data_IF_481595653093
#
_entry.id   IF_481595653093
#
_cell.length_a   1.000
_cell.length_b   1.000
_cell.length_c   1.000
_cell.angle_alpha   90.00
_cell.angle_beta   90.00
_cell.angle_gamma   90.00
#
_symmetry.space_group_name_H-M   'P 1'
#
loop_
_entity.id
_entity.type
_entity.pdbx_description
1 polymer ?
#
# COMPACT_ATOMS: atom_id res chain seq x y z
N UNK A 1 -3.62 -29.35 -19.22
CA UNK A 1 -2.97 -28.37 -18.63
C UNK A 1 -2.77 -27.11 -18.19
N UNK A 2 -2.87 -27.10 -16.32
CA UNK A 2 -3.58 -26.19 -16.01
C UNK A 2 -2.65 -25.31 -15.22
N UNK A 3 -2.20 -24.57 -15.84
CA UNK A 3 -1.31 -23.28 -15.75
C UNK A 3 -2.20 -22.53 -14.66
N UNK A 4 -1.29 -22.29 -13.28
CA UNK A 4 -1.41 -21.67 -12.27
C UNK A 4 -1.83 -20.43 -12.17
N UNK A 5 -3.14 -19.87 -12.25
CA UNK A 5 -3.18 -18.43 -12.58
C UNK A 5 -2.67 -17.25 -11.33
N UNK A 6 -1.77 -17.63 -12.18
CA UNK A 6 -0.66 -16.41 -11.02
C UNK A 6 -1.49 -15.41 -11.45
N UNK A 7 -1.94 -14.60 -9.50
CA UNK A 7 -2.07 -13.26 -9.52
C UNK A 7 -0.70 -12.39 -9.21
N UNK A 8 -1.04 -11.68 -10.50
CA UNK A 8 0.66 -10.72 -10.07
C UNK A 8 -0.17 -8.96 -10.17
N UNK A 9 0.49 -8.39 -9.74
CA UNK A 9 -0.09 -6.87 -9.67
C UNK A 9 0.80 -6.28 -10.78
N UNK A 10 -0.19 -5.12 -11.20
CA UNK A 10 0.24 -4.20 -12.10
C UNK A 10 1.63 -3.53 -12.30
N UNK A 11 2.29 -3.42 -13.26
CA UNK A 11 3.84 -2.95 -13.43
C UNK A 11 3.62 -1.96 -13.50
N UNK A 12 2.90 -0.98 -13.31
CA UNK A 12 2.58 0.88 -13.68
C UNK A 12 3.33 1.39 -12.58
N UNK A 13 3.40 1.40 -10.96
CA UNK A 13 3.80 1.54 -10.19
C UNK A 13 5.01 0.62 -9.58
N UNK A 14 6.23 0.89 -9.29
CA UNK A 14 7.45 0.18 -8.86
C UNK A 14 7.54 0.95 -7.30
N UNK A 15 7.58 -0.15 -6.37
CA UNK A 15 8.34 0.59 -5.04
C UNK A 15 9.77 0.56 -4.38
N UNK A 16 10.24 1.71 -4.38
CA UNK A 16 11.67 2.24 -4.48
C UNK A 16 11.92 1.72 -2.79
N UNK A 17 11.31 2.36 -1.36
CA UNK A 17 11.77 1.78 -0.25
C UNK A 17 10.61 1.62 0.30
N UNK A 18 10.42 1.02 1.77
CA UNK A 18 9.83 0.45 2.36
C UNK A 18 10.01 1.15 3.57
N UNK A 19 9.26 1.75 4.96
CA UNK A 19 9.36 2.61 6.21
C UNK A 19 8.44 1.26 6.98
N UNK A 20 8.77 0.79 7.72
CA UNK A 20 7.96 -0.08 8.31
C UNK A 20 8.13 -0.04 9.95
N UNK A 21 6.79 0.19 10.52
CA UNK A 21 6.82 0.65 11.83
C UNK A 21 6.03 -0.40 12.64
N UNK A 22 6.50 -1.09 13.48
CA UNK A 22 4.76 -2.23 14.35
C UNK A 22 5.30 -2.11 15.54
N UNK A 23 4.47 -1.61 16.62
CA UNK A 23 3.75 -1.85 17.77
C UNK A 23 2.85 -2.92 18.03
N UNK A 24 4.06 -4.10 18.83
CA UNK A 24 2.94 -5.22 19.11
C UNK A 24 2.80 -5.36 20.65
N UNK A 25 1.08 -5.86 20.24
CA UNK A 25 0.46 -6.44 22.11
C UNK A 25 0.96 -7.64 22.18
N UNK A 26 1.79 -8.30 22.80
CA UNK A 26 1.88 -9.35 23.37
C UNK A 26 1.18 -10.11 24.47
N UNK A 27 0.57 -9.09 24.99
CA UNK A 27 -0.66 -9.28 25.78
C UNK A 27 -2.09 -9.71 25.18
N UNK A 28 -2.17 -8.89 23.94
CA UNK A 28 -3.85 -9.44 23.53
C UNK A 28 -3.55 -9.96 21.82
N UNK A 29 -1.85 -10.62 21.77
CA UNK A 29 -1.85 -11.20 20.44
C UNK A 29 -1.87 -9.98 19.29
N UNK A 30 -1.98 -8.81 19.76
CA UNK A 30 -2.29 -7.89 17.99
C UNK A 30 -1.58 -7.33 17.87
N UNK A 31 -1.07 -6.06 16.85
CA UNK A 31 0.14 -5.07 16.28
C UNK A 31 -0.95 -3.97 15.91
N UNK A 32 0.05 -2.74 16.27
CA UNK A 32 -0.54 -1.74 15.02
C UNK A 32 0.88 -1.08 14.70
N UNK A 33 0.60 -0.47 13.52
CA UNK A 33 1.43 -0.23 12.57
C UNK A 33 1.47 0.96 11.40
N UNK A 34 2.66 1.48 11.11
CA UNK A 34 2.39 2.27 9.82
C UNK A 34 3.20 1.90 8.82
N UNK A 35 3.28 1.65 7.53
CA UNK A 35 4.01 1.60 6.40
C UNK A 35 3.83 2.80 5.18
N UNK A 36 4.98 3.38 5.38
CA UNK A 36 5.23 4.30 4.44
C UNK A 36 5.89 3.56 2.98
N UNK A 37 5.03 3.58 2.28
CA UNK A 37 6.10 3.17 0.41
C UNK A 37 6.66 4.19 -0.58
N UNK A 38 7.78 4.50 -0.62
CA UNK A 38 8.25 5.20 -2.04
C UNK A 38 7.91 4.37 -3.10
N UNK A 39 7.39 5.18 -3.56
CA UNK A 39 6.40 4.74 -5.21
C UNK A 39 6.98 5.70 -6.21
N UNK A 40 7.47 4.96 -7.06
CA UNK A 40 7.81 5.36 -8.61
C UNK A 40 6.33 5.15 -9.60
N UNK A 41 6.03 5.99 -10.48
CA UNK A 41 4.69 6.22 -11.13
C UNK A 41 5.36 5.91 -12.55
N UNK A 42 5.34 4.73 -13.15
CA UNK A 42 6.08 4.26 -14.58
C UNK A 42 4.96 5.13 -15.88
N UNK A 43 3.73 4.44 -15.49
CA UNK A 43 3.09 5.00 -16.10
C UNK A 43 1.83 5.39 -15.39
N UNK A 44 1.14 6.69 -16.09
CA UNK A 44 0.01 7.59 -16.08
C UNK A 44 -1.32 6.69 -15.08
N UNK A 45 -1.66 6.20 -13.91
CA UNK A 45 -2.55 5.44 -13.58
C UNK A 45 -3.10 6.38 -12.46
N UNK A 46 -5.21 6.24 -11.88
CA UNK A 46 -5.61 6.56 -10.98
C UNK A 46 -5.79 5.83 -9.81
N UNK A 47 -5.18 4.70 -9.74
CA UNK A 47 -5.33 3.96 -8.74
C UNK A 47 -3.77 3.07 -8.54
N UNK A 48 -3.54 2.54 -7.32
CA UNK A 48 -1.95 1.82 -6.72
C UNK A 48 -2.77 0.73 -6.11
N UNK A 49 -2.11 -0.47 -6.64
CA UNK A 49 -2.26 -1.65 -6.38
C UNK A 49 -1.88 -2.56 -5.23
N UNK A 50 -1.98 -3.38 -3.48
CA UNK A 50 -1.03 -3.77 -3.27
C UNK A 50 -1.63 -4.73 -2.74
N UNK A 51 -0.58 -5.61 -2.42
CA UNK A 51 -1.15 -7.11 -1.68
C UNK A 51 -1.31 -6.44 0.15
N UNK A 52 -2.40 -7.11 0.27
CA UNK A 52 -2.91 -7.14 1.93
C UNK A 52 -3.82 -8.46 2.53
N UNK A 53 -3.32 -8.70 3.57
CA UNK A 53 -4.03 -10.18 4.06
C UNK A 53 -4.32 -9.48 5.65
N UNK A 54 -5.62 -9.90 6.10
CA UNK A 54 -5.56 -9.98 7.52
C UNK A 54 -5.25 -8.55 8.00
N UNK A 55 -5.47 -7.64 7.92
CA UNK A 55 -4.41 -6.21 8.51
C UNK A 55 -6.50 -4.87 8.06
N UNK A 56 -6.28 -4.33 9.27
CA UNK A 56 -7.40 -3.21 9.54
C UNK A 56 -6.85 -1.86 9.09
N UNK A 57 -7.14 -1.66 8.05
CA UNK A 57 -5.92 -0.35 7.48
C UNK A 57 -6.74 1.41 7.96
N UNK A 58 -7.00 1.36 8.94
CA UNK A 58 -7.38 2.75 9.77
C UNK A 58 -7.28 3.68 8.73
N UNK A 59 -6.04 4.47 8.35
CA UNK A 59 -6.02 5.43 7.14
C UNK A 59 -5.36 5.14 6.12
N UNK A 60 -5.59 5.96 5.07
CA UNK A 60 -4.52 5.85 3.62
C UNK A 60 -4.30 7.36 3.32
N UNK A 61 -3.01 7.96 2.82
CA UNK A 61 -2.95 8.94 2.63
C UNK A 61 -1.37 8.84 1.34
N UNK A 62 -2.13 9.85 0.59
CA UNK A 62 -0.22 9.69 -0.44
C UNK A 62 0.18 10.89 -0.67
N UNK A 63 1.44 11.15 -0.71
CA UNK A 63 2.43 12.42 -0.48
C UNK A 63 2.88 12.55 -1.97
N UNK A 64 3.13 13.30 -2.94
CA UNK A 64 3.80 14.25 -3.85
C UNK A 64 4.47 15.23 -3.46
N UNK A 65 6.10 15.16 -3.77
CA UNK A 65 6.65 16.73 -3.09
C UNK A 65 6.15 17.07 -1.93
N UNK A 66 6.30 16.53 -0.79
CA UNK A 66 5.55 16.59 0.46
C UNK A 66 4.26 17.61 0.56
N UNK A 67 3.37 17.19 -0.44
CA UNK A 67 1.71 17.91 -0.25
C UNK A 67 1.46 16.09 0.10
N UNK A 68 0.53 16.15 0.60
CA UNK A 68 -0.38 15.19 0.88
C UNK A 68 -1.80 15.82 -0.45
N UNK A 69 -2.14 14.73 -1.14
CA UNK A 69 -2.83 14.72 -1.79
C UNK A 69 -4.90 14.84 -1.64
N UNK A 70 -5.37 15.76 -1.75
CA UNK A 70 -6.55 15.43 -1.38
C UNK A 70 -7.07 13.92 -1.86
N UNK A 71 -7.96 12.69 -0.38
CA UNK A 71 -8.41 11.88 -1.31
C UNK A 71 -9.42 11.97 -2.67
N UNK A 72 -9.21 11.58 -3.63
CA UNK A 72 -10.63 11.61 -4.67
C UNK A 72 -11.95 11.12 -4.05
N UNK A 73 -11.92 12.34 -3.74
CA UNK A 73 -13.88 12.71 -3.84
C UNK A 73 -14.30 11.87 -4.96
N UNK A 74 -15.04 10.76 -5.42
CA UNK A 74 -16.01 10.05 -6.19
C UNK A 74 -17.25 11.67 -6.21
N UNK A 75 -17.59 12.07 -7.38
CA UNK A 75 -18.28 12.89 -7.73
C UNK A 75 -19.64 12.22 -8.03
#
# INVERSE_FOLDING_TARGET
>A
MTTLDKIVLPTNVRPINYTLKLRPDLTQFTFAGEETIEIEVLESTSAIQLNSIEINIQTVKLTQNGQTLPPLTLL
#
